data_IF_111244262167
#
_entry.id   IF_111244262167
#
_cell.length_a   1.000
_cell.length_b   1.000
_cell.length_c   1.000
_cell.angle_alpha   90.00
_cell.angle_beta   90.00
_cell.angle_gamma   90.00
#
_symmetry.space_group_name_H-M   'P 1'
#
loop_
_entity.id
_entity.type
_entity.pdbx_description
1 polymer ?
#
# COMPACT_ATOMS: atom_id res chain seq x y z
N UNK A 1 -9.51 -43.46 7.41
CA UNK A 1 -8.54 -43.41 6.44
C UNK A 1 -9.78 -43.24 5.13
N UNK A 2 -10.03 -41.87 4.72
CA UNK A 2 -9.37 -40.73 4.52
C UNK A 2 -9.91 -39.48 5.59
N UNK A 3 -8.36 -38.73 5.55
CA UNK A 3 -8.88 -37.53 6.62
C UNK A 3 -8.94 -36.18 5.02
N UNK A 4 -10.42 -35.96 5.31
CA UNK A 4 -10.48 -34.60 4.66
C UNK A 4 -9.49 -33.76 5.19
N UNK A 5 -8.46 -33.55 4.39
CA UNK A 5 -7.43 -31.97 4.28
C UNK A 5 -8.81 -30.88 4.47
N UNK A 6 -9.10 -30.32 5.10
CA UNK A 6 -9.79 -29.16 5.18
C UNK A 6 -8.72 -27.80 4.56
N UNK A 7 -9.00 -27.40 3.42
CA UNK A 7 -8.42 -26.63 2.70
C UNK A 7 -8.50 -25.03 3.27
N UNK A 8 -7.74 -24.82 4.25
CA UNK A 8 -7.98 -23.24 4.88
C UNK A 8 -7.23 -22.88 4.55
N UNK A 9 -8.18 -22.57 2.87
CA UNK A 9 -7.39 -21.22 2.13
C UNK A 9 -8.56 -20.33 2.02
N UNK A 10 -8.98 -20.03 2.85
CA UNK A 10 -10.16 -19.04 2.91
C UNK A 10 -9.22 -17.53 2.58
N UNK A 11 -9.34 -17.32 1.32
CA UNK A 11 -8.77 -15.91 0.65
C UNK A 11 -7.96 -15.45 2.15
N UNK A 12 -7.36 -14.58 2.19
CA UNK A 12 -6.92 -13.85 3.47
C UNK A 12 -7.09 -12.36 2.39
N UNK A 13 -7.87 -12.08 2.64
CA UNK A 13 -8.10 -10.64 1.93
C UNK A 13 -6.61 -9.86 2.01
N UNK A 14 -5.68 -9.52 1.25
CA UNK A 14 -4.40 -9.15 1.36
C UNK A 14 -4.27 -7.73 1.99
N UNK A 15 -3.38 -7.70 2.93
CA UNK A 15 -3.53 -7.09 3.82
C UNK A 15 -3.03 -5.59 2.92
N UNK A 16 -3.85 -4.47 2.69
CA UNK A 16 -3.36 -3.41 1.90
C UNK A 16 -2.73 -2.19 2.68
N UNK A 17 -1.76 -1.63 2.36
CA UNK A 17 -1.23 -0.41 2.64
C UNK A 17 -1.84 1.18 1.90
N UNK A 18 -2.60 1.95 2.42
CA UNK A 18 -2.81 3.38 1.90
C UNK A 18 -1.65 4.15 1.69
N UNK A 19 -1.45 4.92 0.31
CA UNK A 19 -0.30 5.67 0.52
C UNK A 19 -0.66 7.05 -0.54
N UNK A 20 -0.32 8.16 -0.30
CA UNK A 20 -1.26 9.53 -0.81
C UNK A 20 0.00 9.61 -1.63
N UNK A 21 -0.42 9.78 -3.16
CA UNK A 21 0.43 10.13 -4.24
C UNK A 21 0.54 11.48 -4.74
N UNK A 22 1.06 12.65 -4.69
CA UNK A 22 0.40 13.49 -5.23
C UNK A 22 0.05 13.57 -7.19
N UNK A 23 0.06 14.51 -7.93
CA UNK A 23 -0.15 14.56 -9.20
C UNK A 23 0.72 14.60 -9.68
N UNK A 24 2.31 15.32 -9.63
CA UNK A 24 2.80 14.96 -10.08
C UNK A 24 4.17 13.40 -10.08
N UNK A 25 3.89 12.92 -9.02
CA UNK A 25 4.11 11.54 -8.16
C UNK A 25 3.64 10.62 -8.91
N UNK A 26 2.23 10.77 -9.24
CA UNK A 26 1.52 9.50 -9.85
C UNK A 26 1.94 9.73 -11.51
N UNK A 27 2.33 10.84 -12.28
CA UNK A 27 2.39 10.90 -13.34
C UNK A 27 3.76 10.61 -13.70
N UNK A 28 4.82 10.61 -12.58
CA UNK A 28 6.24 10.08 -12.35
C UNK A 28 5.99 8.22 -12.58
N UNK A 29 5.10 7.96 -11.49
CA UNK A 29 4.39 6.75 -11.35
C UNK A 29 4.11 5.88 -12.24
N UNK A 30 3.15 6.03 -13.10
CA UNK A 30 2.74 6.17 -14.38
C UNK A 30 3.37 5.79 -15.56
N UNK A 31 4.79 6.75 -15.61
CA UNK A 31 5.72 6.77 -16.52
C UNK A 31 6.60 5.64 -16.60
N UNK A 32 6.95 4.97 -15.47
CA UNK A 32 7.52 4.47 -14.45
C UNK A 32 7.60 2.60 -15.00
N UNK A 33 6.11 2.90 -14.74
CA UNK A 33 4.97 1.54 -14.90
C UNK A 33 5.27 1.12 -16.54
N UNK A 34 4.69 2.10 -17.30
CA UNK A 34 4.99 2.36 -18.74
C UNK A 34 5.70 1.42 -19.74
N UNK A 35 7.25 1.64 -18.94
CA UNK A 35 8.61 1.06 -19.37
C UNK A 35 9.09 -0.39 -18.74
N UNK A 36 7.86 -1.30 -18.09
CA UNK A 36 7.47 -2.62 -17.97
C UNK A 36 6.81 -3.10 -19.11
N UNK A 37 7.37 -4.84 -18.63
CA UNK A 37 5.98 -5.30 -20.07
C UNK A 37 4.73 -5.43 -19.34
N UNK A 38 4.01 -4.84 -20.42
CA UNK A 38 2.34 -4.82 -20.55
C UNK A 38 1.80 -5.82 -19.46
N UNK A 39 2.49 -7.36 -19.69
CA UNK A 39 1.56 -8.12 -18.79
C UNK A 39 1.83 -8.32 -17.66
N UNK A 40 3.01 -7.24 -17.03
CA UNK A 40 3.25 -7.32 -15.35
C UNK A 40 2.53 -6.15 -14.86
N UNK A 41 1.72 -5.04 -15.62
CA UNK A 41 1.75 -3.65 -15.02
C UNK A 41 -0.01 -3.58 -15.17
N UNK A 42 -0.92 -4.10 -16.01
CA UNK A 42 -2.04 -3.85 -16.71
C UNK A 42 -2.97 -3.79 -15.29
N UNK A 43 -3.23 -4.66 -14.63
CA UNK A 43 -3.76 -4.83 -13.71
C UNK A 43 -3.39 -3.77 -12.66
N UNK A 44 -2.84 -3.81 -12.19
CA UNK A 44 -1.99 -2.34 -11.09
C UNK A 44 -2.16 -0.96 -12.14
N UNK A 45 -2.04 -0.97 -13.15
CA UNK A 45 -2.56 0.40 -13.83
C UNK A 45 -3.68 0.25 -14.15
N UNK A 46 -4.42 -0.76 -14.25
CA UNK A 46 -5.88 -0.69 -14.30
C UNK A 46 -6.43 -0.58 -12.80
N UNK A 47 -5.99 -0.88 -11.79
CA UNK A 47 -6.37 -0.39 -10.01
C UNK A 47 -6.39 0.75 -9.94
N UNK A 48 -5.08 1.47 -10.33
CA UNK A 48 -4.60 3.03 -9.55
C UNK A 48 -5.49 3.88 -10.54
N UNK A 49 -5.86 3.80 -11.83
CA UNK A 49 -6.90 4.33 -12.43
C UNK A 49 -8.31 4.98 -12.02
N UNK A 50 -8.69 3.41 -11.33
CA UNK A 50 -10.17 3.10 -11.01
C UNK A 50 -10.04 4.11 -9.49
N UNK A 51 -8.68 3.90 -8.82
CA UNK A 51 -8.64 4.98 -7.53
C UNK A 51 -8.73 6.21 -8.05
N UNK A 52 -7.83 6.81 -9.46
CA UNK A 52 -7.60 8.25 -9.30
C UNK A 52 -8.97 8.61 -10.24
N UNK A 53 -10.00 7.74 -11.18
CA UNK A 53 -11.26 8.44 -11.23
C UNK A 53 -12.88 8.29 -9.86
N UNK A 54 -11.71 7.99 -8.93
CA UNK A 54 -12.61 7.47 -7.88
C UNK A 54 -12.60 9.33 -7.14
N UNK A 55 -11.66 9.69 -6.98
CA UNK A 55 -10.84 11.26 -6.47
C UNK A 55 -11.96 12.37 -7.51
N UNK A 56 -12.04 13.47 -6.79
CA UNK A 56 -11.59 15.06 -7.52
C UNK A 56 -10.79 14.84 -7.76
N UNK A 57 -11.00 15.56 -9.49
CA UNK A 57 -10.09 16.34 -9.73
C UNK A 57 -8.88 17.21 -9.66
N UNK A 58 -7.28 17.07 -9.14
CA UNK A 58 -6.71 17.83 -8.31
C UNK A 58 -6.42 17.63 -7.19
N UNK A 59 -7.68 16.52 -6.19
CA UNK A 59 -7.08 15.60 -5.05
C UNK A 59 -6.02 14.64 -5.05
N UNK A 60 -5.17 14.87 -4.02
CA UNK A 60 -4.06 13.87 -4.05
C UNK A 60 -4.74 12.54 -3.94
N UNK A 61 -3.91 11.65 -4.69
CA UNK A 61 -4.44 10.07 -4.92
C UNK A 61 -4.33 9.08 -3.40
N UNK A 62 -5.45 8.62 -2.94
CA UNK A 62 -4.84 7.69 -2.00
C UNK A 62 -5.40 5.95 -2.52
N UNK A 63 -3.83 5.35 -2.86
CA UNK A 63 -3.70 4.13 -3.12
C UNK A 63 -3.91 3.22 -2.10
N UNK A 64 -4.81 2.23 -2.07
CA UNK A 64 -4.63 1.04 -1.38
C UNK A 64 -3.69 0.06 -2.39
N UNK A 65 -2.63 -0.56 -1.84
CA UNK A 65 -1.79 -1.48 -2.44
C UNK A 65 -1.24 -2.54 -1.86
N UNK A 66 -1.28 -3.79 -2.21
CA UNK A 66 -1.02 -4.82 -1.70
C UNK A 66 0.58 -4.87 -2.25
N UNK A 67 1.26 -6.26 -1.19
CA UNK A 67 2.73 -6.37 -1.09
C UNK A 67 3.33 -6.41 -2.76
N UNK A 68 2.76 -7.12 -3.53
CA UNK A 68 2.95 -7.59 -4.75
C UNK A 68 2.83 -6.05 -5.96
N UNK A 69 1.28 -5.48 -5.43
CA UNK A 69 1.72 -3.91 -6.42
C UNK A 69 2.42 -2.99 -6.14
N UNK A 70 2.89 -3.62 -4.45
CA UNK A 70 4.05 -1.85 -3.81
C UNK A 70 5.40 -2.96 -4.72
N UNK A 71 5.80 -4.12 -4.61
CA UNK A 71 6.98 -4.35 -4.85
C UNK A 71 6.70 -4.27 -6.79
N UNK A 72 6.38 -4.02 -7.08
CA UNK A 72 5.69 -4.06 -8.54
C UNK A 72 6.70 -1.92 -8.52
N UNK A 73 5.84 -1.58 -8.11
CA UNK A 73 5.79 0.27 -8.04
C UNK A 73 7.46 0.52 -7.92
N UNK A 74 8.13 -0.28 -7.08
CA UNK A 74 9.30 0.03 -6.37
C UNK A 74 10.37 -0.33 -7.24
N UNK A 75 10.02 -1.75 -8.16
CA UNK A 75 11.04 -2.20 -9.23
C UNK A 75 10.77 -1.14 -10.50
N UNK A 76 9.92 -0.66 -10.67
CA UNK A 76 9.76 0.86 -11.46
C UNK A 76 10.06 1.26 -11.80
N UNK A 77 10.36 2.42 -10.12
CA UNK A 77 10.73 3.28 -9.85
C UNK A 77 12.61 3.24 -9.91
N UNK A 78 12.60 2.20 -9.45
CA UNK A 78 14.07 1.27 -9.50
C UNK A 78 14.84 1.83 -11.12
N UNK A 79 14.17 1.92 -11.88
CA UNK A 79 14.91 1.89 -13.22
C UNK A 79 14.82 3.25 -13.80
N UNK A 80 14.95 4.51 -12.74
CA UNK A 80 14.74 5.78 -13.58
C UNK A 80 15.79 6.37 -12.41
N UNK A 81 15.94 7.63 -13.23
CA UNK A 81 17.49 8.26 -12.49
C UNK A 81 17.25 8.39 -10.75
N UNK A 82 17.85 8.56 -10.03
CA UNK A 82 18.31 8.70 -8.74
C UNK A 82 17.44 10.15 -8.56
N UNK A 83 17.99 11.05 -9.27
CA UNK A 83 17.39 12.42 -9.11
C UNK A 83 16.04 13.14 -9.57
N UNK A 84 15.00 11.88 -10.21
CA UNK A 84 13.71 12.06 -10.59
C UNK A 84 13.13 11.55 -9.36
N UNK A 85 13.49 10.38 -8.74
CA UNK A 85 12.37 9.35 -7.81
C UNK A 85 12.81 9.04 -6.39
N UNK A 86 13.86 9.95 -5.87
CA UNK A 86 14.36 9.62 -4.74
C UNK A 86 13.14 10.89 -3.61
N UNK A 87 12.67 11.76 -4.29
CA UNK A 87 11.61 12.35 -3.37
C UNK A 87 10.42 11.53 -3.22
N UNK A 88 9.92 11.08 -4.17
CA UNK A 88 8.69 9.97 -4.23
C UNK A 88 8.97 8.96 -3.41
N UNK A 89 10.09 8.07 -3.42
CA UNK A 89 10.50 7.38 -2.58
C UNK A 89 10.65 7.41 -1.05
N UNK A 90 11.16 8.70 -0.77
CA UNK A 90 11.55 9.40 0.37
C UNK A 90 10.17 9.68 1.33
N UNK A 91 9.22 10.14 0.48
CA UNK A 91 8.11 10.16 0.81
C UNK A 91 7.46 8.68 1.15
N UNK A 92 6.87 7.88 0.50
CA UNK A 92 6.80 6.24 0.54
C UNK A 92 7.18 6.10 1.92
N UNK A 93 8.46 6.23 1.89
CA UNK A 93 9.31 5.58 2.96
C UNK A 93 8.57 6.17 4.70
N UNK A 94 8.90 7.66 4.58
CA UNK A 94 8.03 8.29 5.51
C UNK A 94 6.29 7.88 5.80
N UNK A 95 5.70 8.00 4.91
CA UNK A 95 4.16 7.55 4.93
C UNK A 95 4.05 5.74 5.81
N UNK A 96 4.89 4.90 5.46
CA UNK A 96 5.14 3.46 5.82
C UNK A 96 5.18 3.62 7.11
N UNK A 97 6.64 4.43 7.66
CA UNK A 97 6.63 4.26 8.86
C UNK A 97 5.68 5.17 9.80
N UNK A 98 4.83 6.07 9.37
CA UNK A 98 3.76 6.83 10.10
C UNK A 98 2.77 5.80 10.50
N UNK A 99 2.49 4.48 9.38
CA UNK A 99 1.13 3.87 9.66
C UNK A 99 2.07 2.49 10.27
N UNK A 100 3.25 1.87 10.47
CA UNK A 100 3.79 1.21 11.33
C UNK A 100 3.83 1.77 12.71
N UNK A 101 3.60 3.19 12.98
CA UNK A 101 3.80 3.75 14.34
C UNK A 101 2.35 3.82 15.00
N UNK A 102 1.53 4.11 13.67
CA UNK A 102 0.20 4.57 14.22
C UNK A 102 -0.98 2.52 14.66
N UNK A 103 -0.67 1.73 13.82
CA UNK A 103 -0.57 0.16 14.29
C UNK A 103 0.24 -0.29 15.38
N UNK A 104 0.91 0.42 15.70
CA UNK A 104 1.71 -0.05 16.70
C UNK A 104 1.16 0.63 18.35
N UNK A 105 1.04 1.86 18.19
CA UNK A 105 0.13 2.75 19.13
C UNK A 105 -1.25 2.12 19.76
N UNK A 106 -1.99 1.42 18.22
CA UNK A 106 -3.49 1.30 18.71
C UNK A 106 -3.57 -0.47 19.38
N UNK A 107 -2.08 -1.20 19.08
CA UNK A 107 -1.78 -2.01 19.59
C UNK A 107 -1.43 -1.97 20.93
N UNK A 108 -0.59 -0.92 21.38
CA UNK A 108 -0.67 -0.85 22.65
C UNK A 108 -1.24 0.01 23.75
N UNK A 109 -2.24 0.94 23.29
CA UNK A 109 -3.40 1.39 24.04
C UNK A 109 -4.40 0.12 24.22
N UNK A 110 -4.86 -0.87 23.26
CA UNK A 110 -5.21 -2.07 23.55
C UNK A 110 -5.08 -3.32 24.60
N UNK A 111 -3.66 -2.82 24.85
CA UNK A 111 -3.30 -3.51 26.50
C UNK A 111 -3.17 -2.70 27.60
N UNK A 112 -3.42 -1.47 27.37
CA UNK A 112 -3.31 -0.56 28.47
C UNK A 112 -4.52 -0.52 28.88
N UNK A 113 -5.83 -1.10 28.71
CA UNK A 113 -7.60 -1.31 29.46
C UNK A 113 -7.69 -2.38 30.29
N UNK A 114 -7.04 -2.50 31.31
CA UNK A 114 -7.43 -3.41 32.12
C UNK A 114 -8.66 -2.87 32.84
N UNK A 115 -9.60 -2.81 32.89
CA UNK A 115 -10.68 -2.95 33.71
C UNK A 115 -10.44 -3.03 35.50
N UNK A 116 -9.71 -2.27 35.43
CA UNK A 116 -9.59 -2.50 37.45
C UNK A 116 -10.81 -3.00 38.11
N UNK A 117 -11.24 -4.29 38.20
CA UNK A 117 -12.03 -4.11 38.98
C UNK A 117 -12.13 -3.82 40.43
N UNK A 118 -13.36 -3.08 41.08
CA UNK A 118 -13.34 -2.68 42.32
C UNK A 118 -13.02 -3.53 44.05
N UNK A 119 -12.51 -3.20 44.54
CA UNK A 119 -12.79 -3.36 46.11
C UNK A 119 -12.60 -1.69 46.73
N UNK A 120 -12.91 -1.71 47.61
CA UNK A 120 -13.39 -1.71 48.78
C UNK A 120 -14.71 -0.55 49.16
#
# INVERSE_FOLDING_TARGET
MTDAIIDDNAAATPATVDIVIGTDDAQLLMGALGELPFKRVFELIGALNRQANAVSPGAALVCALDAPAFALIVEALGHLPYHRVHGLIDDIKAQLHAARYAFGSEAADRSGRMPGARVQ
#
